data_IF_609544886083
#
_entry.id   IF_609544886083
#
_cell.length_a   1.000
_cell.length_b   1.000
_cell.length_c   1.000
_cell.angle_alpha   90.00
_cell.angle_beta   90.00
_cell.angle_gamma   90.00
#
_symmetry.space_group_name_H-M   'P 1'
#
loop_
_entity.id
_entity.type
_entity.pdbx_description
1 polymer ?
#
# COMPACT_ATOMS: atom_id res chain seq x y z
N UNK A 1 21.27 3.87 -23.00
CA UNK A 1 20.79 4.57 -22.25
C UNK A 1 21.09 4.29 -20.85
N UNK A 2 21.45 5.16 -19.56
CA UNK A 2 21.99 5.27 -18.89
C UNK A 2 20.88 4.47 -17.65
N UNK A 3 21.28 4.18 -16.45
CA UNK A 3 20.51 3.50 -15.28
C UNK A 3 19.95 5.13 -14.58
N UNK A 4 18.27 4.62 -14.61
CA UNK A 4 17.58 5.54 -14.02
C UNK A 4 18.05 5.99 -12.32
N UNK A 5 18.34 7.22 -12.06
CA UNK A 5 18.64 7.71 -11.14
C UNK A 5 17.61 7.60 -10.04
N UNK A 6 18.13 7.26 -8.70
CA UNK A 6 17.12 7.18 -7.55
C UNK A 6 16.07 7.85 -7.07
N UNK A 7 16.30 9.27 -7.74
CA UNK A 7 14.80 10.02 -7.70
C UNK A 7 13.58 9.33 -8.27
N UNK A 8 13.87 8.31 -9.85
CA UNK A 8 13.09 7.54 -10.59
C UNK A 8 11.88 6.58 -9.89
N UNK A 9 12.77 5.86 -8.86
CA UNK A 9 12.54 4.76 -7.67
C UNK A 9 11.30 5.61 -7.04
N UNK A 10 11.95 6.57 -6.21
CA UNK A 10 10.79 7.03 -5.25
C UNK A 10 9.70 7.74 -5.94
N UNK A 11 9.99 8.39 -7.12
CA UNK A 11 8.58 8.54 -8.12
C UNK A 11 7.98 7.35 -8.40
N UNK A 12 8.23 6.48 -9.03
CA UNK A 12 7.07 5.47 -8.95
C UNK A 12 6.58 4.94 -7.72
N UNK A 13 7.01 4.71 -6.27
CA UNK A 13 6.36 4.64 -5.10
C UNK A 13 5.00 5.83 -4.75
N UNK A 14 5.90 6.97 -4.88
CA UNK A 14 4.79 7.92 -5.09
C UNK A 14 3.58 8.34 -5.86
N UNK A 15 3.74 7.61 -7.17
CA UNK A 15 2.78 7.42 -8.19
C UNK A 15 1.62 6.64 -7.97
N UNK A 16 2.25 5.29 -7.28
CA UNK A 16 1.35 4.38 -7.28
C UNK A 16 0.76 4.69 -5.85
N UNK A 17 1.06 5.71 -5.27
CA UNK A 17 0.23 5.88 -3.55
C UNK A 17 -0.72 6.73 -4.20
N UNK A 18 -0.78 7.67 -4.99
CA UNK A 18 -1.61 8.68 -5.55
C UNK A 18 -2.47 8.18 -6.24
N UNK A 19 -2.30 7.19 -7.08
CA UNK A 19 -2.80 6.56 -7.85
C UNK A 19 -3.94 5.41 -6.66
N UNK A 20 -3.49 5.19 -5.84
CA UNK A 20 -4.33 4.64 -4.54
C UNK A 20 -5.41 5.24 -3.91
N UNK A 21 -4.89 6.40 -3.61
CA UNK A 21 -5.51 7.68 -3.29
C UNK A 21 -6.97 8.19 -3.74
N UNK A 22 -6.17 8.30 -5.49
CA UNK A 22 -7.20 8.26 -6.22
C UNK A 22 -8.44 7.33 -5.98
N UNK A 23 -8.24 6.45 -6.42
CA UNK A 23 -9.37 5.08 -6.16
C UNK A 23 -10.26 5.43 -5.51
N UNK A 24 -9.67 5.37 -3.88
CA UNK A 24 -10.35 5.75 -2.96
C UNK A 24 -11.59 6.65 -3.08
N UNK A 25 -10.80 8.14 -3.71
CA UNK A 25 -11.81 9.05 -3.76
C UNK A 25 -12.62 9.07 -4.72
N UNK A 26 -12.63 7.98 -5.60
CA UNK A 26 -13.61 7.91 -7.01
C UNK A 26 -14.44 7.13 -6.46
N UNK A 27 -14.56 6.37 -5.07
CA UNK A 27 -15.96 5.64 -4.79
C UNK A 27 -17.22 6.64 -4.19
N UNK A 28 -18.12 6.25 -5.05
CA UNK A 28 -19.13 6.90 -4.19
C UNK A 28 -19.72 6.30 -2.94
N UNK A 29 -20.00 7.53 -2.22
CA UNK A 29 -20.03 7.24 -0.70
C UNK A 29 -21.66 7.12 -0.55
N UNK A 30 -22.84 7.06 -1.40
CA UNK A 30 -24.02 6.81 -1.67
C UNK A 30 -24.89 5.86 0.03
N UNK A 31 -24.32 4.57 0.17
CA UNK A 31 -24.83 3.80 1.05
C UNK A 31 -24.59 4.62 2.75
N UNK A 32 -23.58 5.42 2.83
CA UNK A 32 -23.02 5.59 4.01
C UNK A 32 -23.89 7.01 4.51
N UNK A 33 -24.11 7.79 3.24
CA UNK A 33 -25.22 9.02 3.65
C UNK A 33 -26.58 8.77 4.23
N UNK A 34 -26.70 7.19 4.08
CA UNK A 34 -28.21 6.91 4.60
C UNK A 34 -28.22 6.35 5.64
N UNK A 35 -26.95 6.46 6.49
CA UNK A 35 -26.96 6.33 7.70
C UNK A 35 -27.02 7.48 8.85
N UNK A 36 -28.32 7.48 9.53
CA UNK A 36 -28.24 8.57 10.87
C UNK A 36 -26.98 8.99 11.47
N UNK A 37 -27.70 10.23 11.91
CA UNK A 37 -25.81 10.65 13.20
C UNK A 37 -26.18 10.24 14.63
N UNK A 38 -28.05 10.14 14.71
CA UNK A 38 -28.51 9.35 15.87
C UNK A 38 -28.88 7.75 15.68
N UNK A 39 -28.56 7.02 16.65
CA UNK A 39 -29.07 5.55 16.26
C UNK A 39 -29.37 5.01 17.33
N UNK A 40 -30.83 4.93 17.51
CA UNK A 40 -31.50 4.50 18.60
C UNK A 40 -32.16 3.18 18.76
N UNK A 41 -32.70 2.82 17.06
CA UNK A 41 -33.66 1.07 17.53
C UNK A 41 -32.61 0.54 16.58
N UNK A 42 -32.68 -0.80 17.06
CA UNK A 42 -32.70 -1.49 16.56
C UNK A 42 -32.82 -1.84 14.64
N UNK A 43 -33.21 -1.60 14.49
CA UNK A 43 -33.75 -1.27 13.00
C UNK A 43 -32.24 -0.68 12.05
N UNK A 44 -32.23 0.70 12.99
CA UNK A 44 -31.25 1.64 12.45
C UNK A 44 -30.07 0.97 12.80
N UNK A 45 -29.85 0.03 13.70
CA UNK A 45 -28.18 -0.53 13.44
C UNK A 45 -28.08 -1.46 12.75
N UNK A 46 -29.43 -2.42 12.58
CA UNK A 46 -29.05 -3.10 10.89
C UNK A 46 -28.65 -2.45 9.93
N UNK A 47 -29.74 -1.74 9.87
CA UNK A 47 -29.28 -1.00 8.64
C UNK A 47 -28.03 -0.24 8.37
N UNK A 48 -27.48 0.46 9.66
CA UNK A 48 -26.01 1.05 9.60
C UNK A 48 -25.04 -0.18 9.27
N UNK A 49 -25.69 -1.19 9.77
CA UNK A 49 -24.08 -2.54 10.04
C UNK A 49 -24.58 -3.06 7.85
N UNK A 50 -25.85 -2.90 7.51
CA UNK A 50 -25.69 -3.62 6.01
C UNK A 50 -24.88 -2.44 5.08
N UNK A 51 -25.43 -1.21 5.52
CA UNK A 51 -24.74 0.28 4.91
C UNK A 51 -23.21 -0.21 4.72
N UNK A 52 -22.77 -0.18 6.12
CA UNK A 52 -21.14 -0.40 6.18
C UNK A 52 -20.38 -1.32 5.96
N UNK A 53 -21.46 -2.46 5.67
CA UNK A 53 -20.63 -3.87 5.07
C UNK A 53 -20.72 -4.04 3.92
N UNK A 54 -21.59 -3.20 3.12
CA UNK A 54 -21.47 -2.77 1.21
C UNK A 54 -20.74 -2.08 1.00
N UNK A 55 -20.26 -1.07 1.62
CA UNK A 55 -19.46 0.03 1.49
C UNK A 55 -18.05 -0.35 1.51
N UNK A 56 -17.37 -1.23 2.75
CA UNK A 56 -16.21 -1.87 2.97
C UNK A 56 -16.26 -2.65 1.73
N UNK A 57 -16.95 -3.54 1.71
CA UNK A 57 -17.33 -4.53 0.42
C UNK A 57 -16.54 -4.43 -0.51
N UNK A 58 -16.99 -3.11 -1.50
CA UNK A 58 -16.62 -2.01 -2.49
C UNK A 58 -15.25 -1.33 -2.55
N UNK A 59 -15.17 -1.01 -1.37
CA UNK A 59 -13.96 -0.22 -1.19
C UNK A 59 -12.67 -1.43 -1.37
N UNK A 60 -12.89 -2.65 -0.63
CA UNK A 60 -11.96 -3.44 -1.09
C UNK A 60 -11.61 -3.88 -2.25
N UNK A 61 -12.89 -4.36 -2.89
CA UNK A 61 -12.85 -5.11 -4.65
C UNK A 61 -12.36 -4.11 -5.17
N UNK A 62 -12.62 -2.60 -4.82
CA UNK A 62 -12.22 -1.23 -6.11
C UNK A 62 -10.79 -0.78 -5.24
N UNK A 63 -9.90 -1.40 -4.40
CA UNK A 63 -9.22 -0.90 -4.01
C UNK A 63 -8.22 -1.94 -4.00
N UNK A 64 -8.98 -3.39 -4.76
CA UNK A 64 -7.77 -4.26 -3.97
C UNK A 64 -6.94 -4.65 -5.18
N UNK A 65 -5.43 -5.05 -4.94
CA UNK A 65 -4.50 -4.78 -5.94
C UNK A 65 -3.62 -6.23 -6.03
N UNK A 66 -3.42 -7.22 -6.98
CA UNK A 66 -2.93 -7.96 -7.32
C UNK A 66 -1.32 -7.29 -7.18
N UNK A 67 -0.53 -7.96 -5.92
CA UNK A 67 0.95 -7.86 -5.52
C UNK A 67 1.06 -8.79 -6.42
N UNK A 68 2.22 -8.18 -7.63
CA UNK A 68 3.04 -9.40 -8.20
C UNK A 68 3.96 -9.71 -7.24
N UNK A 69 3.86 -11.18 -7.73
CA UNK A 69 4.45 -12.68 -7.07
C UNK A 69 6.20 -11.96 -7.19
N UNK A 70 6.32 -11.64 -8.07
CA UNK A 70 7.82 -11.14 -8.38
C UNK A 70 7.40 -9.77 -8.13
N UNK A 71 6.89 -8.57 -7.60
CA UNK A 71 7.72 -7.24 -6.96
C UNK A 71 9.30 -8.67 -6.96
N UNK A 72 10.38 -7.22 -8.25
CA UNK A 72 11.41 -7.51 -8.06
C UNK A 72 12.25 -7.20 -6.91
N UNK A 73 11.83 -7.69 -5.61
CA UNK A 73 12.35 -7.26 -4.35
C UNK A 73 13.37 -7.56 -3.95
N UNK A 74 14.63 -7.90 -5.24
CA UNK A 74 15.51 -7.94 -4.80
C UNK A 74 16.85 -7.94 -6.52
N UNK A 75 16.28 -7.21 -7.11
CA UNK A 75 17.39 -6.93 -7.79
C UNK A 75 17.73 -5.18 -7.62
N UNK A 76 18.60 -4.84 -6.44
CA UNK A 76 18.83 -3.48 -6.00
C UNK A 76 19.84 -3.20 -7.51
N UNK A 77 19.49 -2.22 -8.27
CA UNK A 77 20.36 -1.42 -9.35
C UNK A 77 21.55 -1.56 -8.94
N UNK A 78 22.74 -1.96 -9.75
CA UNK A 78 24.71 -2.36 -10.05
C UNK A 78 25.21 -1.41 -8.61
N UNK A 79 24.54 -0.04 -8.45
CA UNK A 79 24.85 0.74 -7.88
C UNK A 79 24.91 1.06 -6.09
N UNK A 80 23.59 0.34 -5.86
CA UNK A 80 22.93 -0.11 -4.38
C UNK A 80 23.60 -1.12 -4.48
N UNK A 81 23.53 -2.44 -5.28
CA UNK A 81 24.56 -3.56 -5.06
C UNK A 81 25.98 -3.22 -4.37
N UNK A 82 26.48 -2.47 -5.18
CA UNK A 82 28.07 -1.81 -4.84
C UNK A 82 27.79 -1.09 -3.61
N UNK A 83 27.06 -0.19 -3.28
CA UNK A 83 26.89 0.12 -1.63
C UNK A 83 26.74 -0.33 -0.71
N UNK A 84 26.20 -1.56 -0.96
CA UNK A 84 25.97 -2.72 0.14
C UNK A 84 26.80 -3.64 0.54
N UNK A 85 27.73 -3.36 -0.78
CA UNK A 85 29.01 -4.30 -0.62
C UNK A 85 30.04 -3.80 0.04
N UNK A 86 30.40 -2.26 -0.44
CA UNK A 86 31.07 -1.64 0.60
C UNK A 86 30.87 -1.47 1.86
N UNK A 87 29.26 -1.02 2.32
CA UNK A 87 29.25 -1.12 3.95
C UNK A 87 29.54 -2.60 4.28
N UNK A 88 29.24 -3.80 3.97
CA UNK A 88 29.93 -5.10 4.30
C UNK A 88 30.96 -5.58 4.66
N UNK A 89 31.86 -4.64 3.47
CA UNK A 89 33.15 -5.03 4.03
C UNK A 89 33.91 -4.07 5.14
N UNK A 90 33.16 -3.20 5.28
CA UNK A 90 33.54 -1.86 6.58
C UNK A 90 33.37 -2.57 8.06
N UNK A 91 32.44 -3.35 7.92
CA UNK A 91 32.12 -4.19 9.07
C UNK A 91 33.09 -5.57 9.74
N UNK A 92 33.63 -5.39 10.71
CA UNK A 92 34.36 -6.47 11.21
C UNK A 92 33.65 -7.45 11.21
N UNK A 93 33.59 -8.99 10.55
CA UNK A 93 33.32 -9.65 10.71
C UNK A 93 33.42 -10.49 12.44
N UNK A 94 33.30 -10.37 13.31
CA UNK A 94 33.31 -10.71 14.78
C UNK A 94 32.62 -12.37 14.37
N UNK A 95 34.41 -13.10 14.42
CA UNK A 95 33.77 -14.28 14.57
C UNK A 95 33.41 -14.90 16.33
N UNK A 96 32.19 -14.54 16.18
CA UNK A 96 31.33 -15.70 17.27
C UNK A 96 31.70 -16.98 17.34
N UNK A 97 32.81 -17.66 17.35
CA UNK A 97 33.05 -18.90 17.44
C UNK A 97 32.28 -19.37 19.18
N UNK A 98 31.57 -20.19 18.98
CA UNK A 98 31.48 -20.84 20.36
C UNK A 98 31.05 -22.45 19.53
#
# INVERSE_FOLDING_TARGET
MGPPTAGAYFHYQNHRLEESVDRVRKIDTPPLNSIPDDIRTTEQIDHAIGALTSHVRTVVKRCEREVPASSDRRKFPPDILELIRQKQSFAPREHLSS
#
